data_IF_128329756415
#
_entry.id   IF_128329756415
#
_cell.length_a   1.000
_cell.length_b   1.000
_cell.length_c   1.000
_cell.angle_alpha   90.00
_cell.angle_beta   90.00
_cell.angle_gamma   90.00
#
_symmetry.space_group_name_H-M   'P 1'
#
loop_
_entity.id
_entity.type
_entity.pdbx_description
1 polymer ?
#
# COMPACT_ATOMS: atom_id res chain seq x y z
N UNK A 1 19.06 -2.49 -9.07
CA UNK A 1 17.55 -2.67 -9.12
C UNK A 1 17.34 -4.55 -10.07
N UNK A 2 16.94 -4.11 -10.92
CA UNK A 2 16.47 -5.22 -12.03
C UNK A 2 17.01 -6.21 -12.22
N UNK A 3 18.51 -6.00 -12.01
CA UNK A 3 18.80 -7.38 -12.02
C UNK A 3 19.00 -8.05 -10.71
N UNK A 4 18.87 -7.75 -9.54
CA UNK A 4 18.61 -8.66 -8.32
C UNK A 4 17.41 -9.13 -8.73
N UNK A 5 16.21 -8.69 -9.01
CA UNK A 5 15.00 -9.13 -9.48
C UNK A 5 14.92 -10.45 -10.34
N UNK A 6 15.46 -10.71 -11.33
CA UNK A 6 15.85 -11.68 -12.00
C UNK A 6 16.10 -12.99 -11.06
N UNK A 7 16.67 -12.89 -10.05
CA UNK A 7 17.32 -13.90 -8.98
C UNK A 7 16.57 -14.52 -7.66
N UNK A 8 15.67 -13.40 -7.73
CA UNK A 8 14.50 -13.29 -6.57
C UNK A 8 13.47 -15.04 -6.94
N UNK A 9 12.80 -15.06 -7.96
CA UNK A 9 12.12 -16.19 -7.93
C UNK A 9 12.46 -17.68 -7.64
N UNK A 10 14.32 -17.85 -7.64
CA UNK A 10 14.79 -18.92 -7.48
C UNK A 10 15.07 -18.91 -6.16
N UNK A 11 16.07 -17.69 -5.94
CA UNK A 11 16.70 -18.01 -4.12
C UNK A 11 16.22 -17.12 -3.38
N UNK A 12 14.68 -16.18 -3.49
CA UNK A 12 13.89 -15.83 -2.71
C UNK A 12 14.62 -14.61 -2.33
N UNK A 13 14.30 -13.66 -1.51
CA UNK A 13 14.78 -12.43 -1.00
C UNK A 13 16.07 -12.94 0.19
N UNK A 14 17.22 -13.06 -0.20
CA UNK A 14 18.24 -13.37 0.42
C UNK A 14 19.55 -12.37 0.25
N UNK A 15 20.08 -12.49 1.15
CA UNK A 15 21.95 -12.11 0.77
C UNK A 15 22.56 -12.37 -0.85
N UNK A 16 22.20 -13.71 -0.89
CA UNK A 16 22.94 -14.49 -2.19
C UNK A 16 22.21 -14.02 -3.40
N UNK A 17 20.56 -13.91 -3.24
CA UNK A 17 20.21 -12.95 -4.36
C UNK A 17 20.88 -11.57 -5.09
N UNK A 18 20.80 -10.95 -3.55
CA UNK A 18 21.71 -9.51 -4.07
C UNK A 18 22.88 -9.61 -4.79
N UNK A 19 23.97 -10.35 -3.76
CA UNK A 19 25.55 -10.64 -4.41
C UNK A 19 25.20 -10.84 -5.56
N UNK A 20 24.58 -12.09 -6.64
CA UNK A 20 24.91 -12.26 -7.80
C UNK A 20 24.29 -11.25 -8.88
N UNK A 21 23.37 -10.90 -8.71
CA UNK A 21 23.08 -9.88 -9.16
C UNK A 21 23.81 -8.57 -9.19
N UNK A 22 24.48 -8.10 -7.83
CA UNK A 22 25.44 -7.22 -8.41
C UNK A 22 26.94 -7.46 -8.97
N UNK A 23 27.35 -9.17 -8.30
CA UNK A 23 28.40 -9.52 -9.40
C UNK A 23 28.14 -9.23 -10.99
N UNK A 24 27.01 -9.20 -11.50
CA UNK A 24 26.38 -9.16 -12.95
C UNK A 24 26.50 -8.08 -13.67
N UNK A 25 26.40 -6.92 -12.46
CA UNK A 25 26.89 -5.70 -13.32
C UNK A 25 28.19 -5.09 -13.26
N UNK A 26 28.18 -4.80 -14.46
CA UNK A 26 29.90 -4.35 -14.71
C UNK A 26 30.12 -3.08 -13.65
N UNK A 27 29.44 -2.57 -13.41
CA UNK A 27 29.54 -1.11 -12.36
C UNK A 27 30.21 -1.78 -11.12
N UNK A 28 29.40 -3.01 -10.49
CA UNK A 28 30.07 -3.20 -9.13
C UNK A 28 30.78 -4.24 -8.87
N UNK A 29 31.66 -4.38 -9.41
CA UNK A 29 32.52 -6.07 -9.26
C UNK A 29 33.31 -5.54 -8.10
N UNK A 30 33.27 -5.03 -7.73
CA UNK A 30 34.10 -4.96 -6.04
C UNK A 30 33.41 -4.78 -4.68
N UNK A 31 32.14 -4.64 -5.27
CA UNK A 31 31.41 -4.63 -3.74
C UNK A 31 31.41 -5.97 -3.03
N UNK A 32 31.45 -6.45 -2.08
CA UNK A 32 31.88 -7.70 -1.06
C UNK A 32 29.86 -7.41 -0.57
N UNK A 33 29.80 -9.10 0.15
CA UNK A 33 28.57 -9.39 1.00
C UNK A 33 28.16 -8.39 2.07
N UNK A 34 29.53 -8.03 2.44
CA UNK A 34 29.40 -7.01 3.67
C UNK A 34 29.34 -5.76 3.55
N UNK A 35 29.65 -5.38 2.40
CA UNK A 35 29.43 -3.75 2.38
C UNK A 35 27.88 -3.46 1.94
N UNK A 36 27.33 -4.25 1.22
CA UNK A 36 25.83 -4.51 0.57
C UNK A 36 24.83 -4.95 2.12
N UNK A 37 25.25 -5.67 2.90
CA UNK A 37 24.68 -5.44 4.28
C UNK A 37 24.70 -4.44 4.79
N UNK A 38 25.82 -3.69 5.06
CA UNK A 38 26.36 -1.96 5.59
C UNK A 38 24.98 -1.23 4.84
N UNK A 39 24.54 -1.43 2.90
CA UNK A 39 24.32 -0.43 2.65
C UNK A 39 22.67 -0.48 3.04
N UNK A 40 22.35 -1.46 3.33
CA UNK A 40 20.60 -1.84 3.83
C UNK A 40 20.47 -2.36 5.47
N UNK A 41 21.40 -1.54 6.00
CA UNK A 41 21.06 -2.07 7.29
C UNK A 41 21.07 -3.35 7.94
N UNK A 42 21.87 -4.51 7.28
CA UNK A 42 21.81 -5.66 7.39
C UNK A 42 20.31 -6.01 7.22
N UNK A 43 19.21 -5.59 6.82
CA UNK A 43 17.55 -5.61 6.71
C UNK A 43 17.28 -6.01 4.78
N UNK A 44 17.10 -7.15 4.92
CA UNK A 44 16.39 -7.66 3.69
C UNK A 44 15.04 -6.86 3.15
N UNK A 45 14.31 -6.36 4.41
CA UNK A 45 13.16 -5.48 4.16
C UNK A 45 13.47 -4.73 4.16
N UNK A 46 14.50 -3.70 3.63
CA UNK A 46 15.22 -2.51 3.26
C UNK A 46 15.33 -2.68 1.76
N UNK A 47 15.80 -3.60 1.35
CA UNK A 47 16.13 -3.86 -0.05
C UNK A 47 14.25 -4.46 -0.67
N UNK A 48 13.89 -4.83 0.02
CA UNK A 48 12.22 -4.97 -0.67
C UNK A 48 11.44 -3.47 -0.73
N UNK A 49 11.72 -3.11 0.42
CA UNK A 49 11.18 -1.27 0.55
C UNK A 49 11.88 -0.44 -0.26
N UNK A 50 12.92 -0.41 -1.05
CA UNK A 50 13.78 0.50 -2.45
C UNK A 50 12.79 -0.29 -3.77
N UNK A 51 12.49 -1.67 -3.71
CA UNK A 51 11.72 -1.95 -4.60
C UNK A 51 10.29 -1.62 -4.79
N UNK A 52 9.90 -1.60 -3.70
CA UNK A 52 7.78 -0.81 -3.13
C UNK A 52 8.69 0.38 -3.71
N UNK A 53 9.39 1.72 -3.40
CA UNK A 53 9.85 2.89 -3.85
C UNK A 53 9.75 2.80 -4.65
N UNK A 54 10.61 2.16 -6.03
CA UNK A 54 10.12 2.29 -7.05
C UNK A 54 9.09 2.43 -8.23
N UNK A 55 8.67 1.00 -7.02
CA UNK A 55 6.94 0.96 -8.01
C UNK A 55 6.14 2.09 -7.58
N UNK A 56 6.12 2.46 -6.53
CA UNK A 56 5.42 4.01 -6.09
C UNK A 56 5.53 5.37 -7.12
N UNK A 57 7.23 5.32 -7.54
CA UNK A 57 7.40 6.03 -8.56
C UNK A 57 6.82 5.88 -10.18
N UNK A 58 6.81 4.43 -10.43
CA UNK A 58 6.36 3.89 -11.47
C UNK A 58 4.86 4.02 -11.77
N UNK A 59 4.05 3.78 -10.61
CA UNK A 59 2.72 4.50 -10.70
C UNK A 59 2.45 5.58 -10.62
N UNK A 60 3.40 6.91 -10.18
CA UNK A 60 3.04 8.27 -10.16
C UNK A 60 3.54 8.25 -11.87
N UNK A 61 3.69 7.91 -12.50
CA UNK A 61 4.33 8.19 -13.61
C UNK A 61 2.97 7.52 -14.80
N UNK A 62 2.89 6.34 -14.43
CA UNK A 62 1.69 5.50 -15.48
C UNK A 62 0.46 6.65 -15.03
N UNK A 63 0.31 7.03 -13.60
CA UNK A 63 -1.01 7.54 -13.44
C UNK A 63 -1.18 9.46 -14.37
N UNK A 64 0.26 9.61 -14.27
CA UNK A 64 0.10 11.19 -15.23
C UNK A 64 0.23 10.76 -16.65
N UNK A 65 0.77 9.36 -17.31
CA UNK A 65 0.67 9.68 -18.52
C UNK A 65 -0.91 9.40 -19.47
N UNK A 66 -1.44 8.64 -18.21
CA UNK A 66 -2.93 8.47 -18.51
C UNK A 66 -4.12 9.53 -18.50
N UNK A 67 -3.41 10.79 -18.04
CA UNK A 67 -4.11 12.11 -18.19
C UNK A 67 -5.88 12.01 -17.31
N UNK A 68 -5.83 11.70 -16.26
CA UNK A 68 -6.85 11.54 -15.22
C UNK A 68 -6.76 12.57 -14.82
N UNK A 69 -7.12 14.07 -15.34
CA UNK A 69 -7.96 14.72 -14.80
C UNK A 69 -9.32 15.34 -14.80
N UNK A 70 -9.46 15.80 -13.81
CA UNK A 70 -10.82 16.43 -12.86
C UNK A 70 -11.62 15.09 -12.35
N UNK A 71 -11.01 14.27 -12.18
CA UNK A 71 -11.58 13.02 -11.50
C UNK A 71 -11.70 13.74 -9.59
N UNK A 72 -12.74 12.91 -9.42
CA UNK A 72 -13.08 13.36 -7.72
C UNK A 72 -12.17 12.24 -6.85
N UNK A 73 -11.75 12.66 -5.39
CA UNK A 73 -11.13 11.90 -4.88
C UNK A 73 -11.03 10.53 -4.82
N UNK A 74 -11.96 10.05 -4.81
CA UNK A 74 -12.43 7.92 -4.35
C UNK A 74 -11.68 7.94 -5.98
N UNK A 75 -12.18 8.22 -7.28
CA UNK A 75 -11.77 7.58 -8.49
C UNK A 75 -10.83 7.78 -8.86
N UNK A 76 -9.64 9.14 -8.47
CA UNK A 76 -7.99 9.62 -8.32
C UNK A 76 -7.31 8.21 -7.37
N UNK A 77 -8.11 7.90 -6.04
CA UNK A 77 -7.36 6.56 -5.56
C UNK A 77 -7.71 5.48 -6.13
N UNK A 78 -8.92 4.97 -7.08
CA UNK A 78 -8.89 4.21 -7.29
C UNK A 78 -8.06 4.07 -9.06
N UNK A 79 -7.85 5.19 -9.45
CA UNK A 79 -6.78 4.91 -10.75
C UNK A 79 -5.54 5.02 -10.14
N UNK A 80 -4.75 5.77 -9.02
CA UNK A 80 -3.38 5.41 -8.73
C UNK A 80 -2.99 3.93 -8.04
N UNK A 81 -4.49 2.90 -7.31
CA UNK A 81 -4.14 1.70 -7.09
C UNK A 81 -4.21 0.66 -8.54
N UNK A 82 -5.09 0.96 -9.55
CA UNK A 82 -4.75 0.68 -10.99
C UNK A 82 -3.64 1.11 -11.04
N UNK A 83 -2.98 2.17 -11.20
CA UNK A 83 -1.25 2.17 -11.56
C UNK A 83 -0.52 2.08 -11.42
N UNK A 84 -0.49 1.45 -9.79
CA UNK A 84 0.45 0.48 -8.92
C UNK A 84 0.07 -0.65 -9.10
N UNK A 85 -0.96 -1.50 -9.64
CA UNK A 85 -1.03 -2.90 -10.04
C UNK A 85 -0.07 -2.99 -11.02
N UNK A 86 -0.73 -1.87 -12.23
CA UNK A 86 0.08 -2.10 -13.46
C UNK A 86 1.11 -1.62 -13.33
N UNK A 87 2.10 -1.29 -12.54
CA UNK A 87 3.62 -0.62 -12.68
C UNK A 87 4.31 -2.20 -11.92
N UNK A 88 3.44 -3.16 -11.00
CA UNK A 88 3.93 -4.57 -10.68
C UNK A 88 3.93 -5.46 -11.95
N UNK A 89 2.60 -5.32 -12.66
CA UNK A 89 2.42 -6.42 -13.93
C UNK A 89 3.51 -7.36 -13.88
N UNK A 90 4.67 -6.58 -14.14
CA UNK A 90 5.83 -7.62 -14.51
C UNK A 90 6.12 -8.00 -13.77
N UNK A 91 6.14 -8.05 -12.22
CA UNK A 91 6.76 -8.36 -11.08
C UNK A 91 6.39 -9.65 -9.93
N UNK A 92 5.07 -10.14 -10.52
CA UNK A 92 3.71 -10.43 -10.04
C UNK A 92 4.79 -11.98 -8.52
N UNK A 93 5.89 -12.70 -9.66
CA UNK A 93 6.41 -13.69 -8.65
C UNK A 93 6.97 -13.34 -7.62
N UNK A 94 7.81 -12.26 -8.09
CA UNK A 94 9.09 -11.28 -7.15
C UNK A 94 7.93 -10.97 -5.91
N UNK A 95 6.88 -10.25 -6.00
CA UNK A 95 5.71 -9.82 -5.16
C UNK A 95 5.38 -10.87 -4.41
N UNK A 96 4.79 -11.95 -5.28
CA UNK A 96 4.29 -12.55 -4.41
C UNK A 96 5.25 -13.17 -3.37
N UNK A 97 6.70 -13.71 -3.55
CA UNK A 97 7.95 -13.78 -2.37
C UNK A 97 8.01 -12.70 -1.94
N UNK A 98 8.01 -11.27 -1.89
CA UNK A 98 8.24 -10.69 -1.12
C UNK A 98 6.83 -10.68 -0.09
N UNK A 99 5.68 -10.83 -0.57
CA UNK A 99 4.89 -11.17 0.59
C UNK A 99 4.77 -12.08 1.56
N UNK A 100 5.69 -13.48 0.86
CA UNK A 100 5.93 -14.32 1.92
C UNK A 100 6.82 -13.72 3.19
N UNK A 101 7.74 -13.20 2.58
CA UNK A 101 9.54 -12.92 3.42
C UNK A 101 8.25 -11.88 4.26
N UNK A 102 7.52 -10.99 4.04
CA UNK A 102 6.91 -10.10 4.87
C UNK A 102 5.92 -10.13 5.60
N UNK A 103 5.35 -11.21 5.23
CA UNK A 103 4.21 -11.82 6.57
C UNK A 103 4.86 -12.89 7.32
N UNK A 104 5.95 -13.16 7.62
CA UNK A 104 6.56 -13.51 8.52
C UNK A 104 6.84 -12.69 10.16
N UNK A 105 6.51 -13.04 11.07
CA UNK A 105 6.36 -12.00 12.37
C UNK A 105 7.36 -10.87 12.68
N UNK A 106 8.48 -11.45 12.66
CA UNK A 106 9.88 -10.53 12.50
C UNK A 106 10.04 -9.55 11.84
N UNK A 107 8.78 -9.24 10.31
CA UNK A 107 9.15 -8.91 9.41
C UNK A 107 7.64 -7.51 9.40
N UNK A 108 6.71 -8.18 10.37
CA UNK A 108 5.31 -7.22 10.48
C UNK A 108 5.49 -5.42 10.99
N UNK A 109 6.56 -4.86 11.70
CA UNK A 109 6.96 -4.29 11.29
C UNK A 109 7.30 -3.09 10.45
N UNK A 110 7.97 -4.07 9.61
CA UNK A 110 8.95 -3.47 8.25
C UNK A 110 7.75 -3.63 7.28
N UNK A 111 6.53 -4.79 7.24
CA UNK A 111 5.62 -4.90 6.31
C UNK A 111 4.53 -3.40 6.48
N UNK A 112 4.42 -3.32 7.49
CA UNK A 112 3.08 -2.60 7.93
C UNK A 112 3.78 -1.09 7.59
N UNK A 113 5.23 -0.83 8.05
CA UNK A 113 5.82 0.67 7.45
C UNK A 113 5.70 0.84 5.81
N UNK A 114 5.97 0.18 5.21
CA UNK A 114 5.69 -0.38 3.91
C UNK A 114 4.68 -0.03 3.16
N UNK A 115 3.39 -0.59 3.76
CA UNK A 115 2.02 -0.62 3.43
C UNK A 115 1.70 1.09 3.68
N UNK A 116 1.78 1.47 5.15
CA UNK A 116 1.25 3.09 5.05
C UNK A 116 2.70 4.06 3.87
N UNK A 117 3.57 3.53 3.66
CA UNK A 117 4.36 4.38 3.25
C UNK A 117 3.63 4.65 1.45
N UNK A 118 3.20 3.35 0.89
CA UNK A 118 2.89 3.35 -0.36
C UNK A 118 1.20 4.40 -0.10
N UNK A 119 0.29 3.57 1.14
CA UNK A 119 -1.06 4.37 1.56
C UNK A 119 -0.76 6.17 1.54
N UNK A 120 0.52 6.39 1.53
CA UNK A 120 0.80 7.95 1.86
C UNK A 120 1.02 8.53 0.67
N UNK A 121 1.84 8.07 -0.38
CA UNK A 121 1.91 8.32 -1.72
C UNK A 121 0.75 8.49 -2.18
N UNK A 122 -0.35 7.46 -2.12
CA UNK A 122 -1.39 7.52 -2.82
C UNK A 122 -2.44 8.82 -2.35
N UNK A 123 -2.36 8.81 -1.05
CA UNK A 123 -3.02 10.02 -0.46
C UNK A 123 -2.55 11.76 -0.88
N UNK A 124 -1.07 11.36 -0.89
CA UNK A 124 -0.15 12.98 -1.64
C UNK A 124 -0.51 13.27 -2.97
N UNK A 125 -0.68 12.08 -4.19
CA UNK A 125 -0.52 12.88 -5.69
C UNK A 125 -2.08 12.71 -5.29
N UNK A 126 -3.38 12.43 -4.58
CA UNK A 126 -4.63 12.35 -4.74
C UNK A 126 -4.82 13.62 -3.89
N UNK A 127 -3.71 14.58 -3.67
CA UNK A 127 -3.71 15.84 -2.81
C UNK A 127 -4.10 16.07 -1.72
N UNK A 128 -4.63 15.21 -0.90
CA UNK A 128 -4.43 14.91 0.80
C UNK A 128 -4.06 16.27 1.27
N UNK A 129 -4.82 17.16 2.08
CA UNK A 129 -4.21 17.87 3.21
C UNK A 129 -4.51 17.70 4.51
N UNK A 130 -4.88 16.43 5.04
CA UNK A 130 -5.34 15.99 6.14
C UNK A 130 -4.27 16.04 7.25
N UNK A 131 -4.99 16.42 8.64
CA UNK A 131 -3.85 16.55 9.54
C UNK A 131 -4.21 15.25 10.94
N UNK A 132 -3.77 15.24 11.76
CA UNK A 132 -3.87 14.61 12.99
C UNK A 132 -4.53 13.00 12.96
N UNK A 133 -5.50 13.04 13.74
CA UNK A 133 -6.02 11.15 13.82
C UNK A 133 -6.72 11.23 11.92
N UNK A 134 -7.51 11.96 11.40
CA UNK A 134 -7.59 11.75 10.07
C UNK A 134 -6.46 11.09 9.01
N UNK A 135 -5.86 11.94 9.39
CA UNK A 135 -4.29 11.73 8.49
C UNK A 135 -3.93 10.31 8.90
N UNK A 136 -3.81 9.74 9.79
CA UNK A 136 -3.50 8.78 10.15
C UNK A 136 -4.42 7.46 9.75
N UNK A 137 -6.14 7.84 9.71
CA UNK A 137 -7.30 6.63 9.83
C UNK A 137 -7.67 6.74 7.74
N UNK A 138 -7.05 7.28 7.37
CA UNK A 138 -7.04 7.63 5.71
C UNK A 138 -6.28 6.20 5.24
N UNK A 139 -4.66 6.62 6.17
CA UNK A 139 -3.41 5.72 5.40
C UNK A 139 -4.14 4.17 5.64
N UNK A 140 -4.55 3.84 7.01
CA UNK A 140 -4.66 2.46 7.45
C UNK A 140 -5.91 2.31 6.21
N UNK A 141 -6.72 2.87 6.67
CA UNK A 141 -7.94 2.26 5.70
C UNK A 141 -7.47 2.08 4.42
N UNK A 142 -6.77 3.02 3.49
CA UNK A 142 -6.56 2.74 2.16
C UNK A 142 -5.45 1.31 2.19
N UNK A 143 -4.56 0.99 3.08
CA UNK A 143 -3.61 -0.11 3.37
C UNK A 143 -4.62 -1.31 2.99
N UNK A 144 -5.57 -1.16 3.86
CA UNK A 144 -6.38 -2.82 3.95
C UNK A 144 -7.54 -2.50 2.35
N UNK A 145 -7.56 -1.76 1.84
CA UNK A 145 -8.36 -2.01 0.80
C UNK A 145 -6.80 -1.96 -0.27
N UNK A 146 -5.96 -1.54 -0.54
CA UNK A 146 -5.25 -1.87 -1.48
C UNK A 146 -4.41 -3.14 -0.91
N UNK A 147 -4.20 -3.57 0.31
CA UNK A 147 -3.47 -5.03 0.26
C UNK A 147 -4.43 -6.03 -0.36
N UNK A 148 -5.81 -6.01 0.28
CA UNK A 148 -6.16 -6.70 -0.17
C UNK A 148 -6.47 -6.98 -1.87
N UNK A 149 -6.47 -5.90 -2.29
CA UNK A 149 -6.70 -5.46 -3.61
C UNK A 149 -5.89 -6.41 -4.41
N UNK A 150 -4.17 -6.49 -4.15
CA UNK A 150 -3.52 -7.08 -4.40
C UNK A 150 -3.20 -8.43 -4.08
N UNK A 151 -3.69 -8.43 -2.59
CA UNK A 151 -3.52 -9.99 -2.33
C UNK A 151 -4.54 -10.91 -3.36
N UNK A 152 -6.28 -10.14 -3.67
CA UNK A 152 -6.94 -10.56 -4.66
C UNK A 152 -6.36 -10.72 -5.78
N UNK A 153 -5.71 -9.87 -7.02
CA UNK A 153 -4.93 -9.84 -8.11
C UNK A 153 -3.85 -10.59 -8.45
N UNK A 154 -3.18 -11.14 -6.75
CA UNK A 154 -2.15 -12.14 -6.75
C UNK A 154 -2.52 -13.34 -6.65
N UNK A 155 -3.87 -14.14 -6.33
CA UNK A 155 -4.05 -15.17 -5.84
C UNK A 155 -4.07 -16.18 -6.89
N UNK A 156 -4.63 -15.68 -8.47
CA UNK A 156 -4.59 -16.52 -9.63
C UNK A 156 -3.50 -16.00 -10.68
N UNK A 157 -2.84 -16.65 -11.17
CA UNK A 157 -1.39 -16.42 -11.50
C UNK A 157 -1.71 -15.47 -13.06
N UNK A 158 -3.08 -15.86 -13.64
CA UNK A 158 -3.26 -15.37 -15.02
C UNK A 158 -3.84 -14.56 -14.75
N UNK A 159 -4.64 -13.88 -13.78
CA UNK A 159 -5.04 -12.94 -13.32
C UNK A 159 -5.41 -11.65 -13.97
N UNK A 160 -6.23 -11.03 -14.86
CA UNK A 160 -5.46 -9.44 -15.41
C UNK A 160 -6.45 -8.43 -13.95
N UNK A 161 -5.33 -7.37 -14.54
CA UNK A 161 -5.94 -5.97 -13.47
C UNK A 161 -7.44 -5.65 -13.57
N UNK A 162 -8.05 -5.87 -15.10
CA UNK A 162 -9.54 -5.42 -15.14
C UNK A 162 -10.35 -6.53 -14.24
N UNK A 163 -10.00 -7.87 -14.25
CA UNK A 163 -10.50 -8.81 -13.24
C UNK A 163 -10.65 -8.31 -11.86
N UNK A 164 -9.32 -6.99 -11.70
CA UNK A 164 -9.78 -7.19 -10.11
C UNK A 164 -10.14 -5.33 -9.99
N UNK A 165 -11.18 -4.89 -10.76
CA UNK A 165 -11.45 -3.71 -10.98
C UNK A 165 -12.56 -3.80 -10.06
N UNK A 166 -13.70 -4.60 -10.56
CA UNK A 166 -14.62 -5.04 -9.39
C UNK A 166 -14.18 -5.55 -8.11
N UNK A 167 -13.33 -5.89 -7.94
CA UNK A 167 -13.12 -6.46 -6.29
C UNK A 167 -12.78 -4.80 -5.43
N UNK A 168 -12.07 -4.13 -6.44
CA UNK A 168 -11.18 -3.08 -5.59
C UNK A 168 -12.85 -2.18 -5.45
N UNK A 169 -13.41 -1.80 -6.55
CA UNK A 169 -15.08 -0.84 -6.55
C UNK A 169 -15.39 -1.47 -5.17
N UNK A 170 -15.93 -2.38 -5.10
CA UNK A 170 -16.68 -3.46 -3.68
C UNK A 170 -15.80 -2.34 -2.68
N UNK A 171 -14.19 -2.75 -2.43
CA UNK A 171 -13.62 -2.41 -1.36
C UNK A 171 -13.80 -1.11 -1.03
N UNK A 172 -13.82 0.01 -2.15
CA UNK A 172 -13.98 1.30 -1.50
C UNK A 172 -15.62 1.85 -1.56
N UNK A 173 -16.24 1.08 -1.72
CA UNK A 173 -17.59 1.00 -1.85
C UNK A 173 -18.38 0.89 -0.11
N UNK A 174 -17.45 -0.42 0.51
CA UNK A 174 -17.76 -0.58 1.96
C UNK A 174 -17.26 0.90 2.31
N UNK A 175 -15.78 1.46 2.31
CA UNK A 175 -15.39 2.19 3.22
C UNK A 175 -16.11 3.43 2.86
N UNK A 176 -16.83 3.44 1.87
CA UNK A 176 -17.67 4.99 2.00
C UNK A 176 -19.18 4.68 3.01
N UNK A 177 -19.80 3.62 2.95
CA UNK A 177 -20.48 2.78 3.37
C UNK A 177 -20.48 2.76 5.12
N UNK A 178 -19.08 2.36 5.54
CA UNK A 178 -19.02 2.16 7.12
C UNK A 178 -18.81 3.82 7.35
N UNK A 179 -17.93 4.83 6.23
CA UNK A 179 -18.37 6.58 6.72
C UNK A 179 -19.38 6.72 7.28
N UNK A 180 -20.06 6.64 6.46
CA UNK A 180 -21.37 7.14 6.37
C UNK A 180 -22.02 6.36 7.73
N UNK A 181 -21.91 5.16 7.88
CA UNK A 181 -22.87 4.30 8.73
C UNK A 181 -22.23 5.22 10.47
N UNK A 182 -20.20 5.03 10.23
CA UNK A 182 -19.57 6.12 11.59
C UNK A 182 -20.52 7.53 11.85
N UNK A 183 -20.51 8.23 10.73
CA UNK A 183 -21.22 9.57 11.13
C UNK A 183 -22.80 9.44 11.49
N UNK A 184 -23.04 8.20 10.96
CA UNK A 184 -24.96 8.30 11.43
C UNK A 184 -24.81 7.88 12.85
N UNK A 185 -24.40 7.05 13.36
CA UNK A 185 -24.27 6.59 14.65
C UNK A 185 -23.84 7.56 15.54
N UNK A 186 -22.79 8.60 15.80
CA UNK A 186 -22.37 9.74 16.13
C UNK A 186 -23.15 10.83 16.27
N UNK A 187 -24.42 11.08 14.89
CA UNK A 187 -25.07 11.83 15.42
C UNK A 187 -26.37 11.43 16.23
N UNK A 188 -26.69 10.07 15.97
CA UNK A 188 -27.42 9.44 16.79
C UNK A 188 -26.88 9.77 18.92
N UNK A 189 -26.19 9.13 18.66
CA UNK A 189 -25.16 9.64 20.35
C UNK A 189 -25.36 10.39 20.67
N UNK A 190 -24.94 12.00 19.76
CA UNK A 190 -25.38 13.44 20.26
C UNK A 190 -26.78 13.43 20.38
N UNK A 191 -27.61 12.87 19.73
CA UNK A 191 -29.11 13.70 19.98
C UNK A 191 -29.46 12.81 20.95
N UNK A 192 -29.58 11.59 21.54
CA UNK A 192 -29.46 10.76 22.43
C UNK A 192 -29.23 11.55 23.46
N UNK A 193 -27.85 12.30 23.72
CA UNK A 193 -27.31 12.51 24.62
C UNK A 193 -27.78 13.86 25.07
N UNK A 194 -28.02 14.85 24.28
CA UNK A 194 -29.19 15.95 24.44
C UNK A 194 -30.56 16.13 25.00
N UNK A 195 -31.39 14.67 24.48
CA UNK A 195 -32.74 14.38 24.68
C UNK A 195 -32.08 13.66 26.42
N UNK A 196 -31.64 13.14 26.66
CA UNK A 196 -31.55 12.70 28.20
C UNK A 196 -30.85 14.07 29.06
N UNK A 197 -30.04 14.77 28.10
CA UNK A 197 -29.69 16.24 29.29
C UNK A 197 -31.06 17.04 29.64
N UNK A 198 -32.31 17.16 28.70
CA UNK A 198 -33.07 17.91 28.41
C UNK A 198 -34.25 17.24 29.33
N UNK A 199 -33.83 16.04 29.62
CA UNK A 199 -34.97 15.49 30.31
C UNK A 199 -35.01 15.76 31.65
N UNK A 200 -33.76 15.34 32.05
CA UNK A 200 -32.87 15.63 33.63
C UNK A 200 -32.97 17.41 34.30
N UNK A 201 -33.10 18.05 33.26
CA UNK A 201 -32.69 19.42 33.73
C UNK A 201 -34.61 19.90 33.45
N UNK A 202 -35.91 19.57 33.28
CA UNK A 202 -36.71 19.47 33.20
C UNK A 202 -37.34 19.00 34.54
N UNK A 203 -36.36 17.76 35.12
CA UNK A 203 -37.27 17.25 36.30
C UNK A 203 -36.61 17.66 37.70
N UNK A 204 -35.63 18.80 37.44
CA UNK A 204 -35.17 19.22 38.76
C UNK A 204 -35.82 20.86 39.18
N UNK A 205 -37.16 21.37 37.95
CA UNK A 205 -38.23 22.35 38.52
C UNK A 205 -39.42 22.32 38.65
#
# INVERSE_FOLDING_TARGET
MTQMLDHVPDLGWTWDALHRAVKTTKKAKSSNKEELQTIFDNKISNIIGTFNDKLDEDMHVIFNTENKKDLGTTDTIKALILSRLKASANYKSIIKTSLFFMAQPRNAYDAFNQLMKTSNRIWEIAGDTSSGGTFYSKRLILSGVYSSTLVHWLAIENRSIGESVGFLDRRLEDVKNFGKFSKQSIEVFEKTKRDLGSIVTKKNR
#
